data_IF_925275613835
#
_entry.id   IF_925275613835
#
_cell.length_a   1.000
_cell.length_b   1.000
_cell.length_c   1.000
_cell.angle_alpha   90.00
_cell.angle_beta   90.00
_cell.angle_gamma   90.00
#
_symmetry.space_group_name_H-M   'P 1'
#
loop_
_entity.id
_entity.type
_entity.pdbx_description
1 polymer ?
#
# COMPACT_ATOMS: atom_id res chain seq x y z
N UNK A 1 1.59 -30.16 -6.80
CA UNK A 1 2.45 -29.03 -7.70
C UNK A 1 1.69 -28.02 -9.13
N UNK A 2 2.19 -27.40 -8.59
CA UNK A 2 1.55 -25.62 -9.43
C UNK A 2 1.86 -26.39 -10.67
N UNK A 3 0.75 -26.18 -11.37
CA UNK A 3 0.69 -25.72 -13.24
C UNK A 3 1.64 -24.74 -13.39
N UNK A 4 2.48 -25.43 -14.73
CA UNK A 4 3.05 -24.51 -15.61
C UNK A 4 2.67 -22.77 -15.60
N UNK A 5 1.10 -23.11 -15.79
CA UNK A 5 -0.04 -21.82 -16.59
C UNK A 5 0.70 -21.09 -15.44
N UNK A 6 0.64 -21.76 -14.06
CA UNK A 6 -0.03 -20.73 -12.55
C UNK A 6 1.31 -19.72 -12.39
N UNK A 7 2.65 -20.98 -12.75
CA UNK A 7 3.79 -20.40 -12.85
C UNK A 7 4.20 -18.81 -13.44
N UNK A 8 3.43 -18.65 -15.07
CA UNK A 8 3.73 -18.23 -15.72
C UNK A 8 2.66 -16.83 -15.83
N UNK A 9 1.91 -17.47 -15.11
CA UNK A 9 0.78 -16.03 -14.73
C UNK A 9 1.59 -14.96 -13.22
N UNK A 10 1.93 -16.23 -12.65
CA UNK A 10 2.83 -15.40 -11.17
C UNK A 10 4.06 -14.68 -11.42
N UNK A 11 4.58 -15.22 -12.29
CA UNK A 11 5.88 -14.09 -13.01
C UNK A 11 5.42 -13.79 -13.83
N UNK A 12 4.35 -13.07 -14.60
CA UNK A 12 4.36 -12.35 -15.12
C UNK A 12 3.63 -10.87 -14.42
N UNK A 13 2.60 -11.24 -13.78
CA UNK A 13 2.00 -10.34 -12.65
C UNK A 13 3.43 -9.90 -11.71
N UNK A 14 4.40 -10.57 -11.47
CA UNK A 14 5.48 -10.14 -10.72
C UNK A 14 6.32 -9.21 -11.79
N UNK A 15 6.54 -9.35 -12.87
CA UNK A 15 7.41 -8.65 -13.79
C UNK A 15 6.86 -7.30 -13.94
N UNK A 16 4.91 -7.14 -13.95
CA UNK A 16 4.42 -6.03 -14.16
C UNK A 16 4.71 -4.94 -13.10
N UNK A 17 4.24 -6.11 -11.19
CA UNK A 17 4.66 -4.91 -10.55
C UNK A 17 5.94 -4.52 -10.92
N UNK A 18 6.73 -5.27 -10.84
CA UNK A 18 8.33 -4.15 -10.78
C UNK A 18 8.59 -3.28 -11.58
N UNK A 19 8.09 -3.36 -13.19
CA UNK A 19 7.96 -2.68 -13.65
C UNK A 19 7.22 -1.46 -13.91
N UNK A 20 6.70 -0.99 -12.46
CA UNK A 20 5.86 0.14 -12.42
C UNK A 20 6.09 0.77 -11.42
N UNK A 21 6.29 2.82 -11.75
CA UNK A 21 6.51 3.17 -10.90
C UNK A 21 6.24 3.60 -9.46
N UNK A 22 4.91 3.25 -9.50
CA UNK A 22 3.96 3.52 -8.28
C UNK A 22 4.36 2.03 -7.41
N UNK A 23 4.34 2.68 -6.19
CA UNK A 23 4.44 1.39 -5.06
C UNK A 23 2.92 0.92 -4.73
N UNK A 24 3.51 -0.30 -4.82
CA UNK A 24 1.95 -1.02 -4.34
C UNK A 24 1.79 -2.51 -3.44
N UNK A 25 1.26 -1.76 -1.80
CA UNK A 25 1.50 -2.55 -0.82
C UNK A 25 -0.18 -2.93 -0.05
N UNK A 26 0.04 -4.23 0.01
CA UNK A 26 -1.92 -4.86 0.33
C UNK A 26 -1.34 -5.13 1.60
N UNK A 27 -2.33 -4.51 2.73
CA UNK A 27 -2.67 -4.62 4.21
C UNK A 27 -3.87 -5.40 4.34
N UNK A 28 -4.11 -6.37 5.75
CA UNK A 28 -4.77 -6.94 5.99
C UNK A 28 -5.56 -5.43 6.47
N UNK A 29 -6.74 -6.46 7.04
CA UNK A 29 -7.65 -5.59 7.90
C UNK A 29 -7.07 -5.03 8.80
N UNK A 30 -6.34 -5.41 9.93
CA UNK A 30 -5.78 -4.84 10.87
C UNK A 30 -5.31 -3.72 10.67
N UNK A 31 -4.71 -3.82 9.42
CA UNK A 31 -3.64 -2.48 8.87
C UNK A 31 -1.76 -3.46 9.25
N UNK A 32 -1.55 -4.19 9.04
CA UNK A 32 -0.46 -5.31 8.94
C UNK A 32 -0.05 -5.38 7.65
N UNK A 33 0.99 -4.88 6.75
CA UNK A 33 1.27 -4.89 5.73
C UNK A 33 1.91 -6.39 5.44
N UNK A 34 0.93 -7.20 4.17
CA UNK A 34 1.26 -8.56 3.78
C UNK A 34 2.14 -8.39 2.46
N UNK A 35 2.03 -7.09 1.92
CA UNK A 35 3.15 -7.52 0.57
C UNK A 35 3.40 -6.14 0.62
N UNK A 36 4.63 -5.89 -0.07
CA UNK A 36 5.56 -4.40 -0.69
C UNK A 36 6.20 -4.88 -1.70
N UNK A 37 5.60 -3.81 -3.07
CA UNK A 37 6.34 -3.74 -4.12
C UNK A 37 8.46 -3.42 -4.02
N UNK A 38 8.71 -3.87 -5.15
CA UNK A 38 10.30 -3.29 -5.43
C UNK A 38 10.26 -2.08 -5.07
N UNK A 39 9.10 -1.26 -6.28
CA UNK A 39 8.66 0.09 -6.31
C UNK A 39 8.85 0.88 -4.75
N UNK A 40 8.23 -0.16 -4.03
CA UNK A 40 7.60 0.66 -2.74
C UNK A 40 9.08 0.68 -2.28
N UNK A 41 9.89 -0.17 -1.89
CA UNK A 41 11.68 -0.50 -1.03
C UNK A 41 11.89 0.82 -2.08
N UNK A 42 12.26 1.21 -3.35
CA UNK A 42 12.90 2.14 -3.72
C UNK A 42 12.24 3.88 -3.54
N UNK A 43 11.00 3.66 -3.05
CA UNK A 43 9.92 4.63 -2.99
C UNK A 43 10.22 5.07 -1.12
N UNK A 44 10.09 4.22 -0.81
CA UNK A 44 10.16 4.54 0.78
C UNK A 44 11.10 4.27 1.51
N UNK A 45 12.27 3.65 1.00
CA UNK A 45 13.50 3.22 1.99
C UNK A 45 14.12 1.95 2.46
N UNK A 46 12.30 1.44 2.98
CA UNK A 46 12.48 0.46 3.82
C UNK A 46 12.43 -1.27 2.67
N UNK A 47 13.07 -1.94 3.24
CA UNK A 47 13.14 -3.21 2.14
C UNK A 47 12.00 -4.01 2.86
N UNK A 48 11.32 -5.22 2.13
CA UNK A 48 10.21 -5.81 2.58
C UNK A 48 9.94 -6.29 3.82
N UNK A 49 11.48 -6.97 4.01
CA UNK A 49 11.34 -7.33 5.15
C UNK A 49 11.77 -7.00 6.45
N UNK A 50 11.84 -5.35 6.55
CA UNK A 50 11.69 -4.72 7.47
C UNK A 50 10.21 -4.43 8.04
N UNK A 51 9.45 -4.55 6.77
CA UNK A 51 8.02 -3.64 7.32
C UNK A 51 7.02 -4.61 6.90
N UNK A 52 7.00 -5.85 6.34
CA UNK A 52 6.29 -6.99 6.41
C UNK A 52 5.81 -7.51 7.92
N UNK A 53 4.66 -7.70 8.18
CA UNK A 53 4.00 -7.70 9.00
C UNK A 53 3.80 -6.54 9.87
N UNK A 54 4.03 -5.55 9.88
CA UNK A 54 4.17 -4.21 10.68
C UNK A 54 3.20 -3.15 10.59
N UNK A 55 2.65 -2.71 11.06
CA UNK A 55 1.20 -1.54 10.75
C UNK A 55 2.29 -0.63 9.82
N UNK A 56 1.06 -0.27 9.04
CA UNK A 56 1.12 0.73 7.87
C UNK A 56 1.45 1.98 8.39
N UNK A 57 1.62 2.36 9.21
CA UNK A 57 1.56 3.47 10.11
C UNK A 57 2.99 3.92 10.23
N UNK A 58 4.24 2.92 10.08
CA UNK A 58 5.09 3.24 10.10
C UNK A 58 5.83 3.72 8.55
N UNK A 59 4.84 3.94 7.84
CA UNK A 59 5.16 4.79 6.18
C UNK A 59 4.56 6.51 6.78
N UNK A 60 3.95 6.25 7.69
CA UNK A 60 3.29 7.64 7.97
C UNK A 60 3.36 8.65 8.64
N UNK A 61 3.93 10.09 8.59
CA UNK A 61 4.55 10.54 9.41
C UNK A 61 3.00 11.36 10.75
N UNK A 62 3.20 11.48 11.72
CA UNK A 62 2.62 12.15 12.82
C UNK A 62 1.88 13.43 12.23
N UNK A 63 0.66 13.95 12.05
CA UNK A 63 -0.42 13.12 13.02
C UNK A 63 -1.34 12.07 11.97
N UNK A 64 -0.91 11.62 10.86
CA UNK A 64 -1.57 10.90 9.83
C UNK A 64 -1.61 9.42 10.27
N UNK A 65 -0.63 8.99 11.05
CA UNK A 65 -0.62 8.00 11.41
C UNK A 65 -1.89 7.62 12.15
N UNK A 66 -1.99 8.45 13.14
CA UNK A 66 -3.20 8.39 14.17
C UNK A 66 -4.77 8.41 13.05
N UNK A 67 -4.60 9.13 12.15
CA UNK A 67 -5.79 9.09 11.09
C UNK A 67 -5.76 8.00 10.76
N UNK A 68 -5.06 7.15 10.04
CA UNK A 68 -5.26 5.98 9.34
C UNK A 68 -6.70 5.15 10.11
N UNK A 69 -5.48 4.64 11.63
CA UNK A 69 -7.09 3.79 12.34
C UNK A 69 -7.81 4.65 12.62
N UNK A 70 -8.52 5.26 12.55
CA UNK A 70 -10.00 5.83 12.44
C UNK A 70 -10.16 5.73 11.27
N UNK A 71 -9.93 6.42 9.96
CA UNK A 71 -10.35 5.86 8.78
C UNK A 71 -10.57 4.44 8.47
N UNK A 72 -10.10 3.42 9.01
CA UNK A 72 -10.17 2.58 8.58
C UNK A 72 -11.00 2.05 9.39
N UNK A 73 -11.69 2.37 10.31
CA UNK A 73 -12.30 1.98 11.56
C UNK A 73 -13.62 2.77 10.87
N UNK A 74 -13.89 3.41 10.80
CA UNK A 74 -14.82 4.28 9.62
C UNK A 74 -15.43 3.23 8.21
N UNK A 75 -14.60 3.14 7.95
CA UNK A 75 -14.49 2.17 6.63
C UNK A 75 -15.15 0.82 6.89
N UNK A 76 -14.98 0.29 7.72
CA UNK A 76 -15.25 -1.16 8.52
C UNK A 76 -16.82 -1.31 9.24
N UNK A 77 -16.80 0.09 9.76
CA UNK A 77 -18.34 0.06 10.33
C UNK A 77 -19.55 0.57 9.08
N UNK A 78 -18.77 1.01 8.20
CA UNK A 78 -19.87 2.09 7.44
C UNK A 78 -20.29 0.60 6.18
N UNK A 79 -19.12 0.26 5.76
CA UNK A 79 -18.69 -0.66 5.04
C UNK A 79 -19.04 0.12 3.31
N UNK A 80 -18.92 0.82 3.35
CA UNK A 80 -18.64 2.20 1.97
C UNK A 80 -17.71 1.42 1.22
N UNK A 81 -17.69 0.75 0.14
CA UNK A 81 -16.83 0.93 -0.70
C UNK A 81 -16.33 1.90 -1.38
N UNK A 82 -17.06 2.76 -1.72
CA UNK A 82 -16.78 4.10 -3.17
C UNK A 82 -16.21 4.86 -2.12
N UNK A 83 -15.99 4.90 -0.69
CA UNK A 83 -15.10 5.55 -0.33
C UNK A 83 -13.51 5.70 -0.53
N UNK A 84 -13.24 4.09 -0.43
CA UNK A 84 -11.84 3.64 -0.77
C UNK A 84 -11.23 3.79 -1.70
N UNK A 85 -12.00 3.54 -3.02
CA UNK A 85 -11.80 3.74 -4.40
C UNK A 85 -11.24 5.19 -4.68
N UNK A 86 -11.50 6.13 -4.19
CA UNK A 86 -10.92 7.70 -4.69
C UNK A 86 -9.42 7.89 -4.43
N UNK A 87 -8.64 8.60 -5.15
CA UNK A 87 -7.36 8.91 -5.07
C UNK A 87 -7.35 10.50 -4.06
N UNK A 88 -6.46 10.08 -3.24
CA UNK A 88 -6.72 11.17 -2.21
C UNK A 88 -4.48 11.58 -2.47
N UNK A 89 -4.92 12.82 -2.04
CA UNK A 89 -3.45 13.74 -1.55
C UNK A 89 -2.76 13.57 -0.01
N UNK A 90 -1.68 12.43 0.31
CA UNK A 90 -1.77 12.41 1.63
C UNK A 90 0.25 12.56 1.69
N UNK A 91 0.58 12.33 3.12
CA UNK A 91 2.11 12.61 3.21
C UNK A 91 2.75 11.17 3.55
N UNK A 92 3.51 10.79 3.10
CA UNK A 92 4.51 9.94 3.51
C UNK A 92 5.61 9.97 3.91
N UNK A 93 6.11 9.22 4.78
CA UNK A 93 7.45 9.27 5.65
C UNK A 93 8.33 8.08 4.87
N UNK A 94 9.64 8.52 4.33
CA UNK A 94 10.71 7.39 4.04
C UNK A 94 11.55 7.06 5.53
N UNK A 95 12.31 5.98 5.24
CA UNK A 95 13.18 5.23 6.07
C UNK A 95 13.89 6.62 6.91
N UNK A 96 14.55 7.30 6.46
CA UNK A 96 15.51 8.54 6.64
C UNK A 96 14.92 9.79 7.13
N UNK A 97 13.42 9.44 7.66
CA UNK A 97 12.64 10.68 7.99
C UNK A 97 11.75 11.84 7.06
N UNK A 98 12.44 11.79 5.62
CA UNK A 98 11.93 12.55 4.90
C UNK A 98 10.44 12.27 4.39
N UNK A 99 9.84 13.56 4.94
CA UNK A 99 7.94 13.53 4.58
C UNK A 99 7.90 14.16 2.86
N UNK A 100 7.09 13.18 1.90
CA UNK A 100 6.93 13.97 0.93
C UNK A 100 5.46 13.82 0.74
N UNK A 101 5.12 14.16 -0.15
CA UNK A 101 3.12 14.30 -0.96
C UNK A 101 3.74 12.93 -1.85
N UNK A 102 2.36 12.25 -1.46
CA UNK A 102 1.72 11.57 -2.29
C UNK A 102 0.26 11.49 -3.01
N UNK A 103 0.31 10.87 -4.13
CA UNK A 103 -1.69 10.77 -4.58
C UNK A 103 -1.63 8.76 -3.86
N UNK A 104 -2.77 8.52 -3.18
CA UNK A 104 -2.95 7.24 -2.61
C UNK A 104 -4.26 6.90 -3.00
N UNK A 105 -3.93 5.37 -4.14
CA UNK A 105 -5.32 4.97 -4.35
C UNK A 105 -5.49 3.69 -3.51
N UNK A 106 -6.57 3.52 -3.04
CA UNK A 106 -6.82 2.07 -1.92
C UNK A 106 -8.31 1.43 -2.45
N UNK A 107 -7.55 -0.03 -2.83
CA UNK A 107 -8.93 -0.78 -3.39
C UNK A 107 -9.19 -1.57 -2.17
N UNK A 108 -10.38 -2.62 -1.86
CA UNK A 108 -10.66 -3.20 -1.20
C UNK A 108 -10.49 -4.84 -2.11
N UNK A 109 -9.84 -5.77 -1.69
CA UNK A 109 -10.40 -7.21 -2.18
C UNK A 109 -10.35 -8.05 -0.99
N UNK A 110 -10.68 -9.24 -1.41
CA UNK A 110 -11.22 -10.31 -0.61
C UNK A 110 -10.06 -11.37 -1.00
N UNK A 111 -9.23 -12.23 0.04
CA UNK A 111 -8.30 -13.26 -0.51
C UNK A 111 -8.93 -14.58 0.85
N UNK A 112 -9.55 -15.28 0.41
CA UNK A 112 -9.43 -16.60 1.14
C UNK A 112 -10.95 -16.16 2.24
N UNK A 113 -11.64 -15.37 2.18
CA UNK A 113 -12.64 -14.89 2.55
C UNK A 113 -12.01 -13.94 3.80
N UNK A 114 -10.96 -13.55 3.52
CA UNK A 114 -10.45 -12.22 4.43
C UNK A 114 -10.39 -10.51 3.91
N UNK A 115 -10.89 -10.16 4.32
CA UNK A 115 -10.83 -8.50 3.45
C UNK A 115 -9.54 -8.07 4.12
N UNK A 116 -9.01 -7.48 2.98
CA UNK A 116 -7.24 -7.09 2.58
C UNK A 116 -7.61 -5.50 1.75
N UNK A 117 -6.48 -5.05 1.87
CA UNK A 117 -6.71 -3.46 1.38
C UNK A 117 -5.34 -3.32 0.63
N UNK A 118 -5.35 -3.31 -0.91
CA UNK A 118 -4.24 -2.67 -1.94
C UNK A 118 -4.44 -0.72 -1.72
N UNK A 119 -2.86 -0.11 -1.56
CA UNK A 119 -2.72 0.46 -1.74
C UNK A 119 -2.08 1.09 -2.92
N UNK A 120 -2.30 1.89 -3.38
CA UNK A 120 -1.10 2.38 -4.99
C UNK A 120 -0.64 3.60 -4.54
N UNK A 121 0.01 3.67 -4.44
CA UNK A 121 1.62 4.79 -4.21
C UNK A 121 2.13 5.65 -4.70
N UNK A 122 2.00 6.97 -5.26
CA UNK A 122 2.46 7.44 -6.47
C UNK A 122 2.98 8.93 -5.83
N UNK A 123 4.40 8.50 -6.24
CA UNK A 123 5.16 10.37 -5.64
C UNK A 123 4.93 11.37 -5.74
N UNK A 124 4.56 12.51 -5.46
CA UNK A 124 4.17 13.20 -6.09
C UNK A 124 5.04 14.52 -5.88
N UNK A 125 6.57 14.16 -5.47
CA UNK A 125 6.88 15.35 -5.23
C UNK A 125 8.05 16.35 -6.34
N UNK A 126 7.86 15.60 -7.59
CA UNK A 126 8.34 16.04 -8.48
C UNK A 126 7.23 17.06 -9.27
N UNK A 127 5.99 17.07 -8.62
CA UNK A 127 5.03 17.69 -9.28
C UNK A 127 4.66 18.85 -8.64
N UNK A 128 5.65 19.51 -7.77
CA UNK A 128 5.39 20.46 -6.95
C UNK A 128 6.85 21.15 -6.90
N UNK A 129 7.37 20.89 -7.85
CA UNK A 129 8.50 22.37 -8.38
C UNK A 129 8.47 23.06 -9.10
#
# INVERSE_FOLDING_TARGET
MPDVKEKDEATLLQSVLDALPDAVITITEEGLIASYSQAAERMLGYKAHEVVGMNIKVLMPAPFRDEHDGHMDRYKATKRKNVIGIGREFSAQRKDGTVFPIHLSVSEMFVQGRRMFTGIIRDQSRLKE
#
